data_IF_009825059709
#
_entry.id   IF_009825059709
#
_cell.length_a   1.000
_cell.length_b   1.000
_cell.length_c   1.000
_cell.angle_alpha   90.00
_cell.angle_beta   90.00
_cell.angle_gamma   90.00
#
_symmetry.space_group_name_H-M   'P 1'
#
loop_
_entity.id
_entity.type
_entity.pdbx_description
1 polymer ?
#
# COMPACT_ATOMS: atom_id res chain seq x y z
N UNK A 1 -14.08 -4.19 0.96
CA UNK A 1 -14.02 -3.01 -0.05
C UNK A 1 -15.15 -2.13 1.20
N UNK A 2 -16.04 -2.25 -0.05
CA UNK A 2 -17.53 -1.38 0.71
C UNK A 2 -17.51 -1.35 2.42
N UNK A 3 -17.17 -2.61 3.13
CA UNK A 3 -17.44 -2.58 4.67
C UNK A 3 -16.28 -1.43 5.10
N UNK A 4 -15.43 -1.93 4.75
CA UNK A 4 -13.81 -0.91 5.10
C UNK A 4 -14.60 0.89 4.88
N UNK A 5 -14.74 0.95 3.60
CA UNK A 5 -15.57 2.49 3.69
C UNK A 5 -16.54 2.88 4.46
N UNK A 6 -17.65 2.21 4.71
CA UNK A 6 -18.74 2.24 5.46
C UNK A 6 -18.28 2.45 6.68
N UNK A 7 -17.30 1.13 7.30
CA UNK A 7 -16.54 1.88 8.79
C UNK A 7 -15.73 2.94 9.13
N UNK A 8 -14.86 3.49 7.88
CA UNK A 8 -14.33 4.63 7.66
C UNK A 8 -15.17 5.79 8.42
N UNK A 9 -16.39 5.78 7.67
CA UNK A 9 -17.84 6.79 8.53
C UNK A 9 -17.54 6.79 9.53
N UNK A 10 -17.46 6.45 10.34
CA UNK A 10 -17.55 5.96 11.71
C UNK A 10 -16.58 6.98 12.38
N UNK A 11 -15.46 6.98 11.77
CA UNK A 11 -14.22 8.06 11.76
C UNK A 11 -14.33 9.25 12.31
N UNK A 12 -15.36 9.87 11.68
CA UNK A 12 -16.07 11.46 11.78
C UNK A 12 -17.16 11.64 12.69
N UNK A 13 -17.21 10.48 13.75
CA UNK A 13 -17.87 10.79 14.76
C UNK A 13 -17.44 10.81 16.10
N UNK A 14 -17.44 12.22 16.80
CA UNK A 14 -16.83 12.57 17.99
C UNK A 14 -16.40 11.49 18.97
N UNK A 15 -17.50 10.88 19.09
CA UNK A 15 -17.33 9.78 20.14
C UNK A 15 -16.41 8.75 20.09
N UNK A 16 -15.80 8.08 18.97
CA UNK A 16 -14.65 7.53 18.65
C UNK A 16 -13.41 8.45 18.09
N UNK A 17 -13.54 9.90 18.76
CA UNK A 17 -11.79 10.18 18.58
C UNK A 17 -11.39 10.02 20.28
N UNK A 18 -10.09 9.96 20.37
CA UNK A 18 -9.34 10.08 21.32
C UNK A 18 -7.47 9.93 21.35
N UNK A 19 -6.83 10.40 22.00
CA UNK A 19 -5.68 10.76 21.32
C UNK A 19 -4.87 9.64 20.93
N UNK A 20 -5.15 8.07 22.16
CA UNK A 20 -4.84 6.75 22.07
C UNK A 20 -4.75 6.87 20.31
N UNK A 21 -5.93 6.37 19.97
CA UNK A 21 -6.46 6.56 18.97
C UNK A 21 -5.47 7.16 17.53
N UNK A 22 -5.53 8.88 17.89
CA UNK A 22 -4.99 9.55 16.36
C UNK A 22 -3.33 8.90 16.69
N UNK A 23 -2.63 8.95 17.86
CA UNK A 23 -1.26 8.57 17.95
C UNK A 23 -1.29 7.16 17.72
N UNK A 24 -1.94 6.06 18.03
CA UNK A 24 -1.86 4.95 17.11
C UNK A 24 -2.06 4.81 15.66
N UNK A 25 -3.46 5.48 14.98
CA UNK A 25 -3.20 5.47 13.60
C UNK A 25 -1.92 6.02 13.33
N UNK A 26 -1.37 7.03 13.73
CA UNK A 26 -0.18 7.90 13.35
C UNK A 26 0.94 6.66 12.92
N UNK A 27 1.49 5.47 14.11
CA UNK A 27 2.14 5.24 14.49
C UNK A 27 2.56 3.67 13.57
N UNK A 28 1.18 3.23 13.09
CA UNK A 28 0.88 1.94 12.51
C UNK A 28 1.04 2.64 10.88
N UNK A 29 0.56 3.93 10.35
CA UNK A 29 0.32 4.46 9.03
C UNK A 29 2.16 4.74 9.02
N UNK A 30 2.46 5.37 9.79
CA UNK A 30 4.05 5.08 9.82
C UNK A 30 5.13 3.94 9.34
N UNK A 31 4.66 2.91 10.70
CA UNK A 31 5.08 1.61 10.15
C UNK A 31 5.32 1.35 8.87
N UNK A 32 3.34 1.44 8.51
CA UNK A 32 3.41 -0.17 7.45
C UNK A 32 2.96 1.05 6.15
N UNK A 33 2.97 1.95 6.21
CA UNK A 33 2.93 3.20 4.74
C UNK A 33 4.10 3.41 4.67
N UNK A 34 4.56 4.22 5.22
CA UNK A 34 6.09 4.85 4.96
C UNK A 34 7.61 3.68 5.55
N UNK A 35 7.42 3.03 6.39
CA UNK A 35 8.69 1.84 6.76
C UNK A 35 8.47 0.63 5.53
N UNK A 36 7.19 0.24 5.44
CA UNK A 36 6.77 -0.78 4.77
C UNK A 36 6.66 -0.57 3.55
N UNK A 37 5.65 -0.12 3.36
CA UNK A 37 5.32 -0.06 1.61
C UNK A 37 6.20 0.86 0.96
N UNK A 38 6.57 1.87 1.51
CA UNK A 38 7.28 3.54 0.26
C UNK A 38 8.80 3.08 0.93
N UNK A 39 9.39 2.90 1.87
CA UNK A 39 10.76 2.40 2.37
C UNK A 39 10.85 1.02 1.46
N UNK A 40 10.18 -0.07 1.86
CA UNK A 40 10.31 -1.67 1.95
C UNK A 40 10.20 -2.07 0.53
N UNK A 41 9.24 -2.19 -0.19
CA UNK A 41 8.41 -2.39 -0.98
C UNK A 41 8.61 -1.86 -2.26
N UNK A 42 8.75 -0.52 -2.54
CA UNK A 42 8.55 0.46 -3.02
C UNK A 42 10.18 0.39 -3.46
N UNK A 43 10.84 1.43 -2.70
CA UNK A 43 12.50 1.37 -2.98
C UNK A 43 13.53 0.41 -2.79
N UNK A 44 13.16 -0.03 -1.87
CA UNK A 44 13.91 -1.21 -1.75
C UNK A 44 13.91 -2.41 -2.41
N UNK A 45 12.34 -3.17 -2.47
CA UNK A 45 12.67 -4.51 -3.59
C UNK A 45 12.08 -3.88 -4.63
N UNK A 46 11.09 -3.17 -4.89
CA UNK A 46 11.15 -2.65 -6.56
C UNK A 46 11.69 -2.07 -7.25
N UNK A 47 12.27 -0.96 -6.99
CA UNK A 47 13.58 -0.16 -7.45
C UNK A 47 15.18 -0.74 -7.23
N UNK A 48 14.95 -0.76 -6.14
CA UNK A 48 16.40 -1.61 -5.92
C UNK A 48 17.87 -0.35 -5.19
N UNK A 49 16.75 1.27 -5.16
CA UNK A 49 17.65 2.50 -4.93
C UNK A 49 18.59 2.06 -4.06
N UNK A 50 18.70 1.23 -2.86
CA UNK A 50 19.45 0.95 -1.37
C UNK A 50 19.38 -0.50 -1.16
N UNK A 51 20.78 -0.88 -0.42
CA UNK A 51 21.12 -1.98 -0.09
C UNK A 51 20.84 -1.67 1.47
N UNK A 52 20.52 -2.88 2.31
CA UNK A 52 20.24 -2.99 3.47
C UNK A 52 20.95 -4.79 4.03
N UNK A 53 21.22 -4.76 4.95
CA UNK A 53 21.62 -5.95 5.97
C UNK A 53 19.97 -6.55 5.65
N UNK A 54 20.09 -8.13 5.50
CA UNK A 54 18.95 -8.94 5.31
C UNK A 54 18.13 -8.69 6.34
N UNK A 55 18.39 -8.85 7.76
CA UNK A 55 17.05 -8.33 9.26
C UNK A 55 16.83 -7.22 8.75
N UNK A 56 17.28 -6.04 8.24
CA UNK A 56 16.64 -4.88 8.08
C UNK A 56 15.79 -5.49 6.61
N UNK A 57 16.13 -5.40 5.68
CA UNK A 57 15.22 -5.81 4.53
C UNK A 57 13.52 -6.80 4.76
N UNK A 58 13.90 -8.10 5.79
CA UNK A 58 13.33 -8.37 6.46
C UNK A 58 12.33 -7.74 7.27
N UNK A 59 12.56 -6.52 8.03
CA UNK A 59 11.74 -5.89 8.73
C UNK A 59 11.19 -4.89 8.33
N UNK A 60 11.91 -4.09 7.09
CA UNK A 60 10.74 -3.44 5.97
C UNK A 60 9.36 -4.34 5.20
N UNK A 61 9.94 -5.56 5.14
CA UNK A 61 9.10 -6.14 4.40
C UNK A 61 7.91 -6.86 5.11
N UNK A 62 8.26 -6.85 6.61
CA UNK A 62 7.21 -7.81 7.46
C UNK A 62 6.22 -5.97 7.77
N UNK A 63 6.67 -4.79 7.37
CA UNK A 63 6.03 -3.72 7.76
C UNK A 63 4.82 -3.34 6.93
N UNK A 64 5.67 -3.67 5.60
CA UNK A 64 5.05 -3.92 4.47
C UNK A 64 3.66 -5.28 4.52
N UNK A 65 3.99 -5.77 4.67
CA UNK A 65 2.86 -7.19 4.83
C UNK A 65 1.71 -6.75 5.90
N UNK A 66 2.25 -5.73 6.79
CA UNK A 66 0.94 -5.92 7.69
C UNK A 66 0.24 -4.39 7.17
N UNK A 67 0.74 -3.71 5.64
CA UNK A 67 0.00 -3.41 5.68
C UNK A 67 -1.23 -3.66 4.64
N UNK A 68 -1.51 -4.75 4.60
CA UNK A 68 -2.53 -5.61 4.00
C UNK A 68 -2.38 -5.84 2.22
N UNK A 69 -1.41 -5.28 1.64
CA UNK A 69 -1.20 -4.63 0.46
C UNK A 69 -1.01 -6.21 -0.58
N UNK A 70 -1.18 -7.25 -0.06
CA UNK A 70 -0.37 -8.33 -0.53
C UNK A 70 1.49 -8.32 0.19
N UNK A 71 1.78 -9.86 -0.69
CA UNK A 71 3.15 -9.91 0.12
C UNK A 71 3.92 -9.18 -1.17
N UNK A 72 5.25 -9.27 -0.25
CA UNK A 72 6.40 -8.51 -1.31
C UNK A 72 6.47 -8.89 -2.69
N UNK A 73 7.04 -9.95 -2.89
CA UNK A 73 7.23 -10.70 -4.20
C UNK A 73 6.13 -9.86 -5.15
N UNK A 74 5.19 -10.04 -4.72
CA UNK A 74 4.14 -9.93 -5.66
C UNK A 74 3.53 -8.32 -5.83
N UNK A 75 3.70 -7.95 -5.06
CA UNK A 75 3.83 -6.47 -4.75
C UNK A 75 5.55 -5.67 -5.09
N UNK A 76 6.10 -6.37 -5.56
CA UNK A 76 7.22 -5.33 -6.09
C UNK A 76 7.21 -6.14 -7.56
N UNK A 77 6.33 -7.31 -7.78
CA UNK A 77 6.41 -7.58 -9.49
C UNK A 77 4.81 -6.53 -9.94
N UNK A 78 4.18 -6.42 -9.34
CA UNK A 78 2.79 -5.53 -10.12
C UNK A 78 3.40 -4.32 -9.79
N UNK A 79 4.15 -3.39 -9.20
CA UNK A 79 4.58 -2.28 -9.21
C UNK A 79 5.90 -2.00 -10.18
N UNK A 80 6.62 -3.40 -10.83
CA UNK A 80 7.38 -3.20 -11.81
C UNK A 80 6.78 -3.18 -13.32
N UNK A 81 5.75 -4.22 -13.37
CA UNK A 81 4.62 -4.25 -14.09
C UNK A 81 4.45 -2.63 -15.03
N UNK A 82 3.09 -2.00 -13.57
CA UNK A 82 3.15 -0.56 -13.85
C UNK A 82 4.16 0.22 -14.21
N UNK A 83 5.31 0.47 -13.58
CA UNK A 83 6.22 1.32 -14.66
C UNK A 83 6.59 0.73 -16.15
N UNK A 84 6.50 -0.44 -16.41
CA UNK A 84 6.89 -0.82 -17.36
C UNK A 84 5.64 -0.18 -18.68
N UNK A 85 4.31 -0.43 -17.94
CA UNK A 85 3.16 -0.33 -19.01
C UNK A 85 2.76 1.10 -18.66
N UNK A 86 2.94 1.80 -17.79
CA UNK A 86 2.43 3.01 -17.34
C UNK A 86 1.51 3.30 -18.51
N UNK A 87 0.29 4.13 -17.58
CA UNK A 87 -0.58 4.46 -18.50
C UNK A 87 -1.56 3.52 -19.94
N UNK A 88 -0.83 2.72 -20.23
CA UNK A 88 -0.97 1.72 -20.90
C UNK A 88 -2.25 0.25 -20.70
N UNK A 89 -3.10 0.22 -22.17
CA UNK A 89 -4.20 -0.66 -21.78
C UNK A 89 -3.91 -2.33 -20.67
N UNK A 90 -2.01 -2.41 -20.65
CA UNK A 90 -1.24 -3.40 -20.07
C UNK A 90 -1.21 -3.04 -19.00
N UNK A 91 -1.31 -1.71 -18.28
CA UNK A 91 -0.99 -1.56 -16.97
C UNK A 91 -2.30 -1.44 -15.87
N UNK A 92 -2.51 -2.58 -15.32
CA UNK A 92 -3.85 -2.78 -14.40
C UNK A 92 -4.16 -1.58 -13.58
N UNK A 93 -3.25 -1.23 -13.24
CA UNK A 93 -3.43 0.70 -12.22
C UNK A 93 -2.84 1.82 -13.14
N UNK A 94 -3.88 1.62 -14.79
CA UNK A 94 -3.98 2.49 -15.44
C UNK A 94 -5.17 3.84 -14.80
N UNK A 95 -4.38 4.86 -14.71
CA UNK A 95 -5.37 6.13 -13.94
C UNK A 95 -6.31 6.97 -15.44
N UNK A 96 -5.76 6.30 -16.36
CA UNK A 96 -6.90 7.22 -17.17
C UNK A 96 -7.92 6.08 -17.83
N UNK A 97 -8.17 5.02 -16.68
CA UNK A 97 -10.00 4.76 -16.59
C UNK A 97 -10.37 4.68 -15.55
N UNK A 98 -10.16 6.27 -14.90
CA UNK A 98 -11.04 6.73 -14.04
C UNK A 98 -10.99 6.60 -12.42
N UNK A 99 -11.43 7.54 -11.59
CA UNK A 99 -10.62 7.30 -10.30
C UNK A 99 -11.61 6.64 -9.94
N UNK A 100 -12.63 5.88 -9.81
CA UNK A 100 -12.85 4.10 -9.47
C UNK A 100 -11.94 3.55 -9.20
N UNK A 101 -11.56 3.39 -10.64
CA UNK A 101 -10.98 2.30 -11.42
C UNK A 101 -9.53 2.18 -10.75
N UNK A 102 -8.54 3.45 -10.42
CA UNK A 102 -7.38 3.82 -9.89
C UNK A 102 -7.29 3.33 -8.61
N UNK A 103 -8.50 4.28 -8.14
CA UNK A 103 -8.71 3.94 -6.71
C UNK A 103 -9.14 2.55 -5.91
N UNK A 104 -9.86 1.78 -6.50
CA UNK A 104 -10.09 0.25 -5.85
C UNK A 104 -10.18 -0.83 -7.06
N UNK A 105 -11.05 -0.20 -7.96
CA UNK A 105 -11.54 -1.20 -8.94
C UNK A 105 -10.50 -2.30 -9.33
N UNK A 106 -9.10 -2.33 -10.15
CA UNK A 106 -8.00 -2.65 -10.55
C UNK A 106 -7.82 -3.83 -9.59
N UNK A 107 -8.37 -3.45 -8.18
CA UNK A 107 -8.27 -4.87 -7.43
C UNK A 107 -8.72 -6.06 -7.32
N UNK A 108 -9.83 -5.81 -8.37
CA UNK A 108 -10.93 -7.06 -8.44
C UNK A 108 -10.92 -8.06 -10.11
N UNK A 109 -9.67 -6.94 -10.93
CA UNK A 109 -9.29 -7.21 -12.27
C UNK A 109 -8.82 -9.27 -12.12
N UNK A 110 -8.62 -9.87 -12.57
CA UNK A 110 -7.85 -11.20 -12.35
C UNK A 110 -7.07 -10.78 -13.04
N UNK A 111 -5.73 -10.68 -12.65
CA UNK A 111 -4.54 -10.30 -13.35
C UNK A 111 -3.61 -11.77 -13.46
#
# INVERSE_FOLDING_TARGET
>A
MVVLHASAIFALLPRFWSWQAVLTLGILYWATACLGVTIGYHRLLSHRSFRVPKWLERFFATCGALSCQQGPITWAGLHRHHHKFSDTDADHHNSHRGFWWSHMGWMFETI
#
